data_IF_589306186033
#
_entry.id   IF_589306186033
#
_cell.length_a   1.000
_cell.length_b   1.000
_cell.length_c   1.000
_cell.angle_alpha   90.00
_cell.angle_beta   90.00
_cell.angle_gamma   90.00
#
_symmetry.space_group_name_H-M   'P 1'
#
loop_
_entity.id
_entity.type
_entity.pdbx_description
1 polymer ?
#
# COMPACT_ATOMS: atom_id res chain seq x y z
N UNK A 1 -24.83 -15.19 -18.46
CA UNK A 1 -26.02 -14.80 -18.05
C UNK A 1 -24.63 -14.28 -16.82
N UNK A 2 -24.51 -12.82 -16.92
CA UNK A 2 -23.67 -12.55 -15.76
C UNK A 2 -24.43 -11.86 -14.60
N UNK A 3 -24.93 -12.65 -13.60
CA UNK A 3 -25.05 -12.48 -12.48
C UNK A 3 -24.55 -10.71 -12.21
N UNK A 4 -25.37 -9.73 -12.11
CA UNK A 4 -25.72 -8.19 -11.60
C UNK A 4 -25.02 -8.38 -10.07
N UNK A 5 -23.82 -7.65 -9.88
CA UNK A 5 -23.23 -7.91 -8.48
C UNK A 5 -24.32 -7.30 -7.58
N UNK A 6 -24.86 -7.51 -6.58
CA UNK A 6 -25.76 -6.75 -5.61
C UNK A 6 -25.13 -5.31 -5.24
N UNK A 7 -25.35 -4.44 -5.17
CA UNK A 7 -24.92 -3.18 -5.11
C UNK A 7 -24.93 -3.17 -3.44
N UNK A 8 -23.78 -2.55 -3.43
CA UNK A 8 -22.93 -2.66 -1.86
C UNK A 8 -23.81 -1.25 -0.90
N UNK A 9 -23.85 -1.21 0.21
CA UNK A 9 -24.27 -0.18 1.22
C UNK A 9 -23.49 1.14 0.47
N UNK A 10 -22.77 1.34 0.27
CA UNK A 10 -22.05 2.42 -0.01
C UNK A 10 -22.92 2.89 -1.80
N UNK A 11 -22.99 1.83 -2.46
CA UNK A 11 -23.62 2.31 -3.97
C UNK A 11 -24.81 2.80 -3.93
N UNK A 12 -25.79 2.25 -2.44
CA UNK A 12 -27.05 2.94 -2.67
C UNK A 12 -27.06 4.35 -1.80
N UNK A 13 -26.38 4.50 -0.51
CA UNK A 13 -26.11 5.76 -0.43
C UNK A 13 -25.16 6.97 -1.03
N UNK A 14 -24.40 6.61 -2.28
CA UNK A 14 -23.98 6.99 -3.29
C UNK A 14 -24.92 7.82 -4.22
N UNK A 15 -25.66 6.53 -4.92
CA UNK A 15 -26.55 6.64 -5.28
C UNK A 15 -27.98 7.18 -5.35
N UNK A 16 -28.10 7.40 -3.81
CA UNK A 16 -28.70 8.33 -3.49
C UNK A 16 -28.46 9.61 -3.16
N UNK A 17 -27.41 9.94 -2.62
CA UNK A 17 -27.02 11.06 -2.71
C UNK A 17 -27.27 12.17 -3.99
N UNK A 18 -26.79 11.37 -4.68
CA UNK A 18 -27.09 11.78 -6.53
C UNK A 18 -27.99 12.00 -6.99
N UNK A 19 -28.99 10.98 -6.69
CA UNK A 19 -30.23 11.63 -6.37
C UNK A 19 -30.79 12.73 -5.81
N UNK A 20 -29.87 12.92 -4.73
CA UNK A 20 -31.07 14.28 -3.88
C UNK A 20 -30.62 15.40 -4.73
N UNK A 21 -29.48 15.44 -4.93
CA UNK A 21 -28.78 16.33 -5.29
C UNK A 21 -29.17 16.99 -6.81
N UNK A 22 -29.42 15.92 -7.71
CA UNK A 22 -30.13 16.01 -8.93
C UNK A 22 -31.32 16.78 -8.38
N UNK A 23 -31.93 15.90 -7.53
CA UNK A 23 -33.60 16.58 -7.51
C UNK A 23 -33.76 18.10 -6.82
N UNK A 24 -32.90 18.67 -6.04
CA UNK A 24 -32.58 19.84 -5.64
C UNK A 24 -31.75 21.01 -6.56
N UNK A 25 -31.31 20.54 -7.93
CA UNK A 25 -30.77 21.35 -8.77
C UNK A 25 -29.02 21.66 -7.83
N UNK A 26 -28.49 20.95 -7.17
CA UNK A 26 -27.35 20.97 -6.44
C UNK A 26 -26.21 19.90 -6.72
N UNK A 27 -25.46 20.20 -6.18
CA UNK A 27 -24.13 19.33 -6.75
C UNK A 27 -24.45 18.61 -5.49
N UNK A 28 -23.09 17.11 -5.45
CA UNK A 28 -22.99 16.55 -4.27
C UNK A 28 -22.60 16.96 -3.24
N UNK A 29 -21.01 17.83 -3.50
CA UNK A 29 -20.10 18.87 -2.44
C UNK A 29 -21.21 19.68 -1.70
N UNK A 30 -22.31 20.45 -2.90
CA UNK A 30 -22.91 21.73 -2.07
C UNK A 30 -24.14 20.88 -1.34
N UNK A 31 -24.23 19.65 -1.11
CA UNK A 31 -25.22 18.76 -0.09
C UNK A 31 -24.49 18.32 0.84
N UNK A 32 -23.41 18.34 1.03
CA UNK A 32 -22.52 17.80 1.89
C UNK A 32 -22.25 18.94 3.23
N UNK A 33 -21.74 19.31 2.33
CA UNK A 33 -21.27 20.96 3.13
C UNK A 33 -22.39 22.00 3.39
N UNK A 34 -23.28 21.99 2.95
CA UNK A 34 -24.46 22.64 3.74
C UNK A 34 -25.23 21.62 5.05
N UNK A 35 -25.06 20.39 4.68
CA UNK A 35 -25.03 19.68 5.83
C UNK A 35 -24.36 19.46 7.07
N UNK A 36 -23.10 19.24 6.74
CA UNK A 36 -21.89 19.35 7.54
C UNK A 36 -21.80 21.04 8.57
N UNK A 37 -22.27 22.10 7.76
CA UNK A 37 -22.59 23.46 8.26
C UNK A 37 -23.85 24.07 9.11
N UNK A 38 -24.74 22.79 8.85
CA UNK A 38 -25.81 22.43 9.18
C UNK A 38 -25.39 21.95 10.82
N UNK A 39 -24.92 20.66 10.64
CA UNK A 39 -24.75 20.12 12.02
C UNK A 39 -23.42 20.89 12.96
N UNK A 40 -22.90 21.13 12.37
CA UNK A 40 -21.79 22.63 13.62
C UNK A 40 -22.77 23.63 13.76
N UNK A 41 -23.38 24.22 13.23
CA UNK A 41 -24.49 25.26 13.86
C UNK A 41 -25.60 24.70 14.57
N UNK A 42 -26.09 23.78 14.54
CA UNK A 42 -27.04 22.59 15.27
C UNK A 42 -26.37 22.66 16.93
N UNK A 43 -25.04 22.50 16.67
CA UNK A 43 -24.02 21.73 17.87
C UNK A 43 -23.09 20.76 18.05
N UNK A 44 -23.22 20.10 16.62
CA UNK A 44 -22.20 19.27 16.76
C UNK A 44 -21.08 19.25 17.87
N UNK A 45 -20.26 20.05 17.30
CA UNK A 45 -18.86 20.42 18.10
C UNK A 45 -18.96 21.04 19.35
N UNK A 46 -20.58 21.20 19.81
CA UNK A 46 -20.79 21.97 21.12
C UNK A 46 -21.47 21.44 21.98
N UNK A 47 -22.10 19.92 21.61
CA UNK A 47 -23.14 19.59 22.39
C UNK A 47 -22.76 17.98 21.93
N UNK A 48 -22.72 17.60 21.26
CA UNK A 48 -22.54 16.22 20.64
C UNK A 48 -21.13 15.06 20.54
N UNK A 49 -20.29 16.55 19.84
CA UNK A 49 -18.94 15.37 20.00
C UNK A 49 -18.15 17.08 21.15
N UNK A 50 -18.20 17.62 21.62
CA UNK A 50 -17.66 18.23 21.79
C UNK A 50 -15.96 18.64 22.15
N UNK A 51 -14.71 19.16 21.31
CA UNK A 51 -13.40 18.76 21.69
C UNK A 51 -12.76 18.78 22.98
N UNK A 52 -12.09 17.80 23.10
CA UNK A 52 -11.18 17.97 24.18
C UNK A 52 -10.90 18.89 24.70
N UNK A 53 -10.64 19.88 23.92
CA UNK A 53 -9.72 21.59 24.16
C UNK A 53 -10.69 22.12 24.59
N UNK A 54 -12.09 22.00 24.48
CA UNK A 54 -13.10 22.86 25.07
C UNK A 54 -13.96 22.13 26.28
N UNK A 55 -14.26 20.49 26.28
CA UNK A 55 -14.73 19.94 27.65
C UNK A 55 -13.81 19.72 28.82
N UNK A 56 -12.04 20.03 28.36
CA UNK A 56 -11.63 19.72 29.60
C UNK A 56 -10.09 20.79 28.96
N UNK A 57 -10.45 22.29 29.15
CA UNK A 57 -9.03 22.80 29.14
C UNK A 57 -7.65 22.66 29.82
N UNK A 58 -7.86 22.33 31.06
CA UNK A 58 -7.29 22.18 32.21
C UNK A 58 -6.61 20.56 31.55
N UNK A 59 -6.78 19.32 31.19
CA UNK A 59 -6.11 18.75 30.92
C UNK A 59 -5.57 18.45 29.29
N UNK A 60 -6.01 19.65 28.19
CA UNK A 60 -5.71 19.99 26.92
C UNK A 60 -3.91 20.96 27.51
N UNK A 61 -4.07 21.88 28.87
CA UNK A 61 -3.14 22.32 28.88
C UNK A 61 -2.26 21.45 29.73
N UNK A 62 -2.66 20.82 30.99
CA UNK A 62 -1.37 19.51 31.27
C UNK A 62 -0.72 18.78 30.43
N UNK A 63 -1.79 18.15 29.12
CA UNK A 63 -1.06 17.31 27.58
C UNK A 63 -0.11 18.23 27.47
N UNK A 64 -0.34 19.37 26.68
CA UNK A 64 0.82 20.76 26.16
C UNK A 64 2.28 20.69 27.55
N UNK A 65 1.35 21.02 28.08
CA UNK A 65 2.54 20.87 29.37
C UNK A 65 3.68 19.59 29.41
N UNK A 66 3.12 18.62 29.34
CA UNK A 66 3.78 17.41 29.54
C UNK A 66 4.14 16.90 27.77
N UNK A 67 4.01 17.35 27.07
CA UNK A 67 4.46 17.40 25.90
C UNK A 67 5.99 18.01 25.77
N UNK A 68 5.61 19.50 26.11
CA UNK A 68 6.71 20.17 25.95
C UNK A 68 8.02 19.52 26.49
N UNK A 69 7.47 19.48 28.11
CA UNK A 69 8.68 18.44 28.98
C UNK A 69 9.22 17.24 27.92
N UNK A 70 8.43 16.19 27.51
CA UNK A 70 8.50 15.70 26.69
C UNK A 70 9.58 16.08 25.07
N UNK A 71 9.51 16.80 24.84
CA UNK A 71 10.11 17.72 23.84
C UNK A 71 11.63 18.02 24.16
N UNK A 72 11.88 18.51 25.49
CA UNK A 72 12.62 18.85 25.97
C UNK A 72 13.78 17.63 26.39
N UNK A 73 13.23 16.86 26.62
CA UNK A 73 13.81 15.66 27.21
C UNK A 73 14.28 15.01 25.93
N UNK A 74 13.67 14.92 25.02
CA UNK A 74 14.40 14.38 23.76
C UNK A 74 14.89 15.01 23.30
N UNK A 75 15.18 16.49 23.45
CA UNK A 75 16.21 17.35 22.60
C UNK A 75 17.71 17.24 23.51
N UNK A 76 17.40 16.94 24.76
CA UNK A 76 18.32 16.94 25.39
C UNK A 76 19.55 15.65 25.44
N UNK A 77 18.54 14.57 24.64
CA UNK A 77 18.93 12.72 24.77
C UNK A 77 19.87 13.11 23.45
N UNK A 78 19.02 14.01 22.34
CA UNK A 78 19.61 14.34 21.16
C UNK A 78 21.10 14.81 21.07
N UNK A 79 21.32 16.07 21.79
CA UNK A 79 21.88 16.94 22.02
C UNK A 79 23.55 16.71 23.06
N UNK A 80 23.32 15.53 23.61
CA UNK A 80 24.14 14.08 24.20
C UNK A 80 24.87 13.29 23.49
N UNK A 81 23.78 13.30 22.02
CA UNK A 81 24.43 12.11 21.31
C UNK A 81 23.82 10.53 21.25
N UNK A 82 22.61 10.40 22.74
CA UNK A 82 21.98 9.59 23.01
C UNK A 82 21.23 9.42 22.23
N UNK A 83 20.58 9.88 21.45
CA UNK A 83 19.34 9.92 20.19
C UNK A 83 19.78 10.82 19.33
N UNK A 84 19.53 9.36 17.83
CA UNK A 84 20.09 9.93 16.58
C UNK A 84 18.99 10.78 15.97
N UNK A 85 19.12 11.44 15.14
CA UNK A 85 17.79 11.82 14.03
C UNK A 85 17.90 11.61 12.75
N UNK A 86 17.14 11.33 11.61
CA UNK A 86 17.20 11.65 10.42
C UNK A 86 16.42 13.01 10.18
N UNK A 87 16.85 13.81 9.08
CA UNK A 87 15.97 15.11 8.58
C UNK A 87 17.05 16.37 8.40
N UNK A 88 15.99 17.26 7.89
CA UNK A 88 16.47 18.92 8.12
C UNK A 88 15.81 19.91 8.53
N UNK A 89 15.97 20.32 9.73
CA UNK A 89 15.41 21.54 9.71
C UNK A 89 14.36 21.17 11.21
N UNK A 90 13.09 21.42 10.69
CA UNK A 90 12.06 20.86 11.83
C UNK A 90 11.12 19.68 12.55
N UNK A 91 11.58 18.74 10.61
CA UNK A 91 11.13 17.18 10.73
C UNK A 91 12.61 16.50 11.11
N UNK A 92 12.93 16.68 12.38
CA UNK A 92 13.99 15.47 13.04
C UNK A 92 12.92 14.81 13.61
N UNK A 93 13.39 12.96 12.66
CA UNK A 93 12.55 11.77 13.36
C UNK A 93 13.72 11.19 13.74
N UNK A 94 13.08 10.45 15.09
CA UNK A 94 14.27 9.78 15.59
C UNK A 94 14.36 8.62 14.97
N UNK A 95 15.57 8.07 14.89
CA UNK A 95 15.84 6.46 14.44
C UNK A 95 15.36 5.57 15.46
N UNK A 96 15.02 4.06 14.92
CA UNK A 96 15.01 3.07 15.74
C UNK A 96 15.84 2.33 16.46
N UNK A 97 17.15 2.25 16.30
CA UNK A 97 18.41 2.16 16.68
C UNK A 97 18.84 2.95 17.30
N UNK A 98 18.41 4.39 17.79
CA UNK A 98 18.72 4.97 18.92
C UNK A 98 17.96 4.91 19.63
N UNK A 99 16.89 4.82 19.46
CA UNK A 99 15.41 4.84 20.27
C UNK A 99 15.92 3.10 20.95
N UNK A 100 16.38 2.03 20.43
CA UNK A 100 16.57 1.14 21.15
C UNK A 100 17.77 1.33 21.77
N UNK A 101 18.73 1.51 21.35
CA UNK A 101 20.10 1.76 22.12
C UNK A 101 20.18 2.79 23.74
N UNK A 102 19.38 3.75 23.53
CA UNK A 102 19.71 5.00 24.44
C UNK A 102 19.59 4.51 26.06
N UNK A 103 19.55 3.32 26.58
CA UNK A 103 19.83 2.98 27.75
C UNK A 103 18.96 3.53 28.49
N UNK A 104 17.76 4.51 28.07
CA UNK A 104 16.91 5.47 29.01
C UNK A 104 15.28 4.37 29.40
N UNK A 105 15.42 4.48 30.88
CA UNK A 105 13.86 3.43 31.32
C UNK A 105 12.51 4.20 31.41
N UNK A 106 12.25 4.61 30.00
CA UNK A 106 11.06 5.18 29.64
C UNK A 106 10.09 4.31 29.64
N UNK A 107 9.10 3.89 29.91
CA UNK A 107 7.93 2.63 29.60
C UNK A 107 8.01 2.43 28.26
N UNK A 108 7.38 3.35 27.32
CA UNK A 108 6.76 3.28 25.49
C UNK A 108 8.31 3.06 24.84
N UNK A 109 10.05 3.47 25.25
CA UNK A 109 11.01 2.71 24.57
C UNK A 109 10.80 0.91 25.15
N UNK A 110 10.89 0.70 26.74
CA UNK A 110 10.51 -0.60 27.14
C UNK A 110 9.82 -0.99 26.16
N UNK A 111 9.14 -0.79 26.17
CA UNK A 111 7.27 -2.07 25.75
C UNK A 111 7.54 -1.63 24.08
N UNK A 112 8.90 -0.39 23.41
CA UNK A 112 8.93 -0.69 22.19
C UNK A 112 10.16 -1.98 22.14
N UNK A 113 11.15 -2.26 22.98
CA UNK A 113 12.22 -2.61 22.73
C UNK A 113 12.06 -4.64 23.13
N UNK A 114 10.85 -4.50 23.79
CA UNK A 114 10.00 -5.93 24.31
C UNK A 114 8.99 -6.33 22.94
N UNK A 115 8.47 -5.14 22.41
CA UNK A 115 7.89 -5.58 20.72
C UNK A 115 9.04 -6.27 19.88
N UNK A 116 10.57 -5.17 19.91
CA UNK A 116 10.91 -5.66 18.67
C UNK A 116 12.52 -7.38 19.46
N UNK A 117 12.09 -7.15 20.37
CA UNK A 117 12.91 -8.48 21.05
C UNK A 117 12.46 -9.92 20.71
N UNK A 118 10.52 -9.62 20.89
CA UNK A 118 9.89 -10.80 20.78
C UNK A 118 9.77 -10.88 18.96
N UNK A 119 9.91 -9.66 17.99
CA UNK A 119 9.75 -9.81 16.95
C UNK A 119 11.03 -10.86 16.31
N UNK A 120 10.06 -11.71 15.56
CA UNK A 120 11.34 -12.93 15.35
C UNK A 120 10.99 -12.79 13.48
N UNK A 121 11.73 -11.68 13.34
CA UNK A 121 12.15 -11.41 11.87
C UNK A 121 12.38 -12.46 11.20
N UNK A 122 12.88 -13.37 11.52
CA UNK A 122 13.46 -14.85 10.94
C UNK A 122 12.54 -15.69 10.64
N UNK A 123 11.54 -15.82 11.19
CA UNK A 123 10.51 -16.65 10.85
C UNK A 123 10.21 -16.86 9.78
N UNK A 124 10.33 -15.58 8.84
CA UNK A 124 9.75 -15.20 7.16
C UNK A 124 11.46 -15.21 6.31
N UNK A 125 12.35 -15.30 7.03
CA UNK A 125 13.62 -15.28 5.88
C UNK A 125 13.95 -16.38 5.49
N UNK A 126 14.62 -16.46 4.20
CA UNK A 126 14.99 -17.63 3.06
C UNK A 126 16.53 -17.32 2.92
N UNK A 127 16.98 -18.21 3.20
CA UNK A 127 18.66 -17.66 2.94
C UNK A 127 18.62 -17.50 1.44
N UNK A 128 19.22 -16.55 1.02
CA UNK A 128 19.52 -16.42 -0.23
C UNK A 128 21.03 -16.51 -0.87
N UNK A 129 21.64 -17.20 -1.97
CA UNK A 129 22.77 -17.17 -1.99
C UNK A 129 23.73 -15.55 -1.80
N UNK A 130 24.61 -15.67 -0.51
CA UNK A 130 25.29 -14.54 -0.27
C UNK A 130 24.84 -13.98 1.06
N UNK A 131 25.05 -12.44 1.56
CA UNK A 131 24.69 -12.46 2.31
C UNK A 131 23.40 -11.34 2.20
N UNK A 132 22.72 -11.73 0.82
CA UNK A 132 21.55 -11.61 0.95
C UNK A 132 20.46 -12.40 1.96
N UNK A 133 19.82 -11.65 2.53
CA UNK A 133 18.80 -12.04 3.73
C UNK A 133 17.36 -11.38 2.67
N UNK A 134 16.32 -12.27 2.45
CA UNK A 134 14.46 -11.84 1.54
C UNK A 134 14.12 -11.91 2.50
N UNK A 135 13.47 -10.62 3.50
CA UNK A 135 12.07 -11.05 3.98
C UNK A 135 10.82 -11.07 3.40
N UNK A 136 10.43 -12.74 3.53
CA UNK A 136 8.87 -13.02 2.74
C UNK A 136 8.39 -12.92 4.04
N UNK A 137 7.99 -12.12 5.34
CA UNK A 137 6.64 -12.18 6.30
C UNK A 137 6.13 -10.53 6.13
N UNK A 138 5.86 -10.53 4.91
CA UNK A 138 5.06 -9.49 4.15
C UNK A 138 4.16 -10.32 3.63
N UNK A 139 3.96 -11.56 3.63
CA UNK A 139 3.01 -12.65 2.70
C UNK A 139 2.40 -12.82 3.74
N UNK A 140 0.95 -12.23 3.93
CA UNK A 140 -0.29 -13.27 3.57
C UNK A 140 -0.98 -13.27 5.20
N UNK A 141 -1.42 -11.83 5.58
CA UNK A 141 -2.60 -12.03 6.94
C UNK A 141 -4.23 -12.16 6.41
N UNK A 142 -4.94 -12.82 6.61
CA UNK A 142 -6.07 -12.90 6.00
C UNK A 142 -7.51 -11.22 5.97
N UNK A 143 -5.77 -10.60 7.04
CA UNK A 143 -6.41 -9.17 6.82
C UNK A 143 -5.72 -8.55 5.46
N UNK A 144 -6.36 -7.66 3.90
CA UNK A 144 -6.38 -7.37 3.35
C UNK A 144 -5.03 -5.84 3.27
N UNK A 145 -5.08 -5.21 4.42
CA UNK A 145 -4.39 -4.43 5.00
C UNK A 145 -2.68 -4.03 5.43
N UNK A 146 -2.19 -5.48 5.37
CA UNK A 146 -1.04 -5.72 5.39
C UNK A 146 0.11 -7.01 4.70
N UNK A 147 -0.37 -6.67 3.62
CA UNK A 147 -0.01 -7.41 1.88
C UNK A 147 1.12 -6.96 1.47
N UNK A 148 2.27 -7.41 1.03
CA UNK A 148 3.12 -6.44 0.41
C UNK A 148 2.98 -6.26 -0.96
N UNK A 149 1.29 -6.82 -1.58
CA UNK A 149 1.33 -6.42 -2.53
C UNK A 149 0.35 -5.16 -2.29
N UNK A 150 -0.55 -5.14 -1.16
CA UNK A 150 -1.09 -3.98 -0.74
C UNK A 150 -0.31 -3.04 -0.72
N UNK A 151 0.41 -2.92 -0.07
CA UNK A 151 1.49 -1.65 0.42
C UNK A 151 2.35 -1.40 -0.71
N UNK A 152 2.53 -1.80 -1.94
CA UNK A 152 3.08 -1.64 -3.11
C UNK A 152 2.27 -1.20 -3.89
N UNK A 153 0.62 -1.47 -3.94
CA UNK A 153 -0.82 -0.76 -4.37
C UNK A 153 -0.87 1.23 -3.47
N UNK A 154 -0.53 0.92 -2.05
CA UNK A 154 -0.57 2.23 -1.67
C UNK A 154 0.15 3.06 -1.70
N UNK A 155 1.27 2.93 -1.46
CA UNK A 155 2.39 3.54 -1.97
C UNK A 155 2.10 3.88 -3.45
N UNK A 156 2.31 3.06 -4.68
CA UNK A 156 1.62 3.80 -6.05
C UNK A 156 0.60 4.95 -5.85
N UNK A 157 -0.22 4.84 -5.28
CA UNK A 157 -1.89 5.53 -5.52
C UNK A 157 -1.08 6.94 -4.91
N UNK A 158 -0.75 6.85 -3.26
CA UNK A 158 0.13 8.00 -2.97
C UNK A 158 1.12 8.69 -4.17
N UNK A 159 1.76 8.20 -4.34
CA UNK A 159 2.67 9.25 -5.65
C UNK A 159 1.83 9.68 -6.54
N UNK A 160 0.56 9.32 -6.93
CA UNK A 160 -0.17 10.17 -7.84
C UNK A 160 -1.06 11.02 -7.54
N UNK A 161 -1.44 11.34 -6.10
CA UNK A 161 -1.79 12.48 -5.38
C UNK A 161 -1.23 13.60 -4.79
N UNK A 162 0.29 13.36 -4.75
CA UNK A 162 1.31 14.35 -4.12
C UNK A 162 1.63 14.86 -5.22
N UNK A 163 2.51 14.29 -6.78
CA UNK A 163 2.85 14.45 -7.27
C UNK A 163 2.25 14.62 -8.97
N UNK A 164 2.58 15.72 -9.86
CA UNK A 164 2.04 15.74 -11.06
C UNK A 164 2.90 15.16 -11.72
N UNK A 165 2.94 13.42 -11.62
CA UNK A 165 4.15 12.61 -12.50
C UNK A 165 4.03 12.81 -13.83
N UNK A 166 3.23 12.70 -14.36
CA UNK A 166 2.59 12.62 -16.03
C UNK A 166 2.77 14.00 -16.71
N UNK A 167 3.74 13.60 -17.82
CA UNK A 167 3.94 14.94 -18.95
C UNK A 167 3.07 14.35 -19.80
N UNK A 168 2.08 15.56 -20.57
CA UNK A 168 1.50 15.16 -21.70
C UNK A 168 3.02 15.76 -23.03
N UNK A 169 2.95 14.73 -24.10
CA UNK A 169 3.54 15.07 -25.41
C UNK A 169 2.47 14.92 -26.58
N UNK A 170 2.02 15.84 -27.39
CA UNK A 170 1.63 15.69 -28.97
C UNK A 170 2.58 14.89 -29.71
N UNK A 171 1.84 13.92 -30.28
CA UNK A 171 2.37 13.20 -31.37
C UNK A 171 1.54 12.89 -32.71
N UNK A 172 1.42 13.25 -33.80
CA UNK A 172 0.74 13.02 -34.50
C UNK A 172 -0.83 13.05 -34.29
N UNK A 173 -1.06 14.35 -33.62
CA UNK A 173 -2.53 14.33 -33.33
C UNK A 173 -2.96 13.55 -32.42
N UNK A 174 -2.10 12.64 -31.52
CA UNK A 174 -2.53 12.07 -30.47
C UNK A 174 -1.79 12.73 -29.33
N UNK A 175 -2.39 12.72 -27.83
CA UNK A 175 -1.70 12.92 -26.73
C UNK A 175 -1.24 12.19 -26.45
N UNK A 176 -0.22 11.78 -26.29
CA UNK A 176 0.52 11.02 -25.49
C UNK A 176 1.31 11.17 -24.29
N UNK A 177 0.71 10.58 -23.37
CA UNK A 177 0.54 10.53 -21.49
C UNK A 177 1.90 9.60 -21.40
N UNK A 178 3.20 9.85 -20.50
CA UNK A 178 4.27 9.39 -20.40
C UNK A 178 4.18 9.44 -18.65
N UNK A 179 5.60 8.71 -18.56
CA UNK A 179 5.55 9.65 -17.11
C UNK A 179 6.59 10.65 -16.92
N UNK A 180 6.93 11.64 -16.52
CA UNK A 180 7.50 12.81 -16.50
C UNK A 180 9.02 11.96 -16.14
N UNK A 181 10.04 12.45 -16.85
CA UNK A 181 11.57 12.13 -16.25
C UNK A 181 12.50 12.87 -15.53
N UNK A 182 11.83 12.19 -13.94
CA UNK A 182 12.94 12.60 -12.79
C UNK A 182 14.30 12.58 -13.43
N UNK A 183 14.80 13.23 -12.18
CA UNK A 183 16.74 13.02 -12.44
C UNK A 183 16.64 11.94 -11.93
N UNK A 184 17.99 11.89 -10.93
CA UNK A 184 19.01 10.35 -10.57
C UNK A 184 18.13 9.69 -10.32
N UNK A 185 16.93 9.45 -9.84
CA UNK A 185 15.50 8.66 -9.52
C UNK A 185 14.60 8.88 -10.22
N UNK A 186 14.61 8.03 -11.46
CA UNK A 186 13.07 8.53 -12.45
C UNK A 186 11.85 7.60 -12.19
N UNK A 187 11.06 8.22 -11.69
CA UNK A 187 9.71 7.63 -11.23
C UNK A 187 9.11 6.29 -12.34
N UNK A 188 9.92 6.94 -13.44
CA UNK A 188 9.74 5.82 -14.41
C UNK A 188 10.01 4.41 -13.65
N UNK A 189 11.62 4.18 -13.50
CA UNK A 189 12.21 3.25 -12.71
C UNK A 189 11.73 3.09 -11.67
N UNK A 190 10.87 4.00 -10.65
CA UNK A 190 10.47 3.31 -9.34
C UNK A 190 8.93 2.63 -9.51
N UNK A 191 8.33 2.92 -10.76
CA UNK A 191 7.13 1.77 -11.55
C UNK A 191 7.68 0.97 -11.69
N UNK A 192 8.47 0.60 -12.41
CA UNK A 192 9.03 -0.32 -13.14
C UNK A 192 9.59 -1.35 -12.04
N UNK A 193 10.11 -0.63 -11.03
CA UNK A 193 10.58 -1.54 -9.54
C UNK A 193 9.15 -2.27 -8.76
N UNK A 194 8.13 -1.60 -8.84
CA UNK A 194 6.97 -2.03 -8.17
C UNK A 194 6.69 -3.07 -9.29
N UNK A 195 6.45 -3.14 -10.11
CA UNK A 195 6.27 -3.59 -11.25
C UNK A 195 6.44 -5.17 -11.35
N UNK A 196 8.47 -4.90 -11.11
CA UNK A 196 9.05 -6.43 -10.65
C UNK A 196 8.83 -6.98 -9.99
N UNK A 197 8.96 -6.40 -8.96
CA UNK A 197 7.95 -7.35 -7.38
C UNK A 197 6.56 -8.22 -7.48
N UNK A 198 5.50 -6.97 -7.95
CA UNK A 198 4.72 -7.72 -8.44
C UNK A 198 4.76 -9.30 -9.07
N UNK A 199 5.60 -9.01 -10.26
CA UNK A 199 5.80 -10.00 -11.11
C UNK A 199 6.34 -11.05 -10.63
N UNK A 200 7.53 -10.89 -10.02
CA UNK A 200 8.49 -11.86 -8.57
C UNK A 200 7.52 -12.87 -8.08
N UNK A 201 6.70 -12.18 -7.13
CA UNK A 201 5.96 -12.65 -6.31
C UNK A 201 4.90 -13.75 -6.91
N UNK A 202 4.24 -13.10 -8.00
CA UNK A 202 3.25 -13.43 -8.38
C UNK A 202 4.10 -14.64 -9.47
N UNK A 203 4.96 -15.26 -10.00
CA UNK A 203 5.73 -16.10 -10.54
C UNK A 203 6.51 -17.20 -9.68
N UNK A 204 6.27 -16.41 -7.96
CA UNK A 204 6.64 -17.45 -7.01
C UNK A 204 5.42 -18.53 -6.72
N UNK A 205 4.23 -17.81 -6.73
CA UNK A 205 2.80 -18.02 -6.58
C UNK A 205 2.68 -19.10 -7.47
N UNK A 206 3.20 -18.93 -8.61
CA UNK A 206 2.50 -19.90 -9.72
C UNK A 206 3.66 -21.22 -9.83
N UNK A 207 4.65 -21.33 -9.20
CA UNK A 207 5.31 -21.94 -8.94
C UNK A 207 5.37 -23.30 -7.91
N UNK A 208 4.76 -22.62 -6.71
CA UNK A 208 3.93 -23.09 -5.86
C UNK A 208 2.73 -23.88 -5.99
N UNK A 209 1.76 -23.26 -7.16
CA UNK A 209 0.57 -23.66 -7.63
C UNK A 209 1.07 -25.29 -8.52
N UNK A 210 1.97 -24.95 -8.97
CA UNK A 210 2.45 -25.88 -9.96
C UNK A 210 3.05 -27.64 -9.00
N UNK A 211 3.58 -26.91 -7.95
CA UNK A 211 4.23 -27.81 -6.70
C UNK A 211 2.69 -28.85 -5.91
N UNK A 212 1.57 -27.63 -5.58
CA UNK A 212 0.51 -28.31 -5.20
C UNK A 212 -0.07 -28.89 -5.97
N UNK A 213 0.16 -28.86 -7.00
CA UNK A 213 -0.52 -29.77 -7.93
C UNK A 213 0.35 -31.64 -8.48
N UNK A 214 1.11 -31.29 -8.12
CA UNK A 214 2.22 -32.42 -8.00
C UNK A 214 1.82 -33.63 -6.67
N UNK A 215 1.84 -32.13 -5.60
CA UNK A 215 1.37 -33.09 -4.57
C UNK A 215 0.23 -33.91 -4.27
N UNK A 216 -0.26 -33.07 -5.04
CA UNK A 216 -1.89 -33.61 -5.39
C UNK A 216 -2.43 -35.01 -5.35
N UNK A 217 -1.13 -35.15 -6.48
CA UNK A 217 -0.90 -36.74 -7.45
C UNK A 217 -0.28 -37.82 -6.25
N UNK A 218 0.31 -37.37 -5.62
CA UNK A 218 1.28 -38.20 -4.61
C UNK A 218 0.31 -38.55 -3.10
N UNK A 219 -0.58 -37.41 -2.94
CA UNK A 219 -1.27 -37.82 -1.81
C UNK A 219 -2.62 -38.02 -2.04
N UNK A 220 -2.91 -38.31 -3.40
CA UNK A 220 -4.19 -39.11 -3.87
C UNK A 220 -5.52 -37.55 -3.55
N UNK A 221 -5.16 -36.41 -3.12
CA UNK A 221 -5.97 -35.20 -2.10
C UNK A 221 -5.80 -34.25 -3.43
N UNK A 222 -6.90 -33.23 -3.83
CA UNK A 222 -6.76 -31.87 -4.58
C UNK A 222 -6.27 -30.80 -2.92
N UNK A 223 -4.62 -30.18 -3.21
CA UNK A 223 -4.06 -29.32 -2.37
C UNK A 223 -4.01 -28.48 -2.86
N UNK A 224 -4.42 -27.85 -3.90
CA UNK A 224 -4.42 -26.65 -4.89
C UNK A 224 -5.36 -25.76 -4.45
N UNK A 225 -6.50 -25.75 -3.33
CA UNK A 225 -7.02 -24.87 -2.36
C UNK A 225 -6.41 -24.53 -2.11
N UNK A 226 -5.54 -24.71 -1.40
CA UNK A 226 -4.17 -23.82 0.06
C UNK A 226 -3.73 -23.04 -1.03
N UNK A 227 -3.27 -22.69 -2.05
CA UNK A 227 -2.68 -21.85 -2.84
C UNK A 227 -3.90 -20.73 -3.81
N UNK A 228 -4.88 -21.62 -4.08
CA UNK A 228 -5.55 -21.13 -4.51
C UNK A 228 -6.27 -19.89 -4.97
N UNK A 229 -6.38 -19.37 -3.54
CA UNK A 229 -7.01 -18.09 -2.93
C UNK A 229 -6.06 -17.17 -3.30
N UNK A 230 -4.81 -17.30 -2.66
CA UNK A 230 -3.63 -16.42 -3.04
C UNK A 230 -3.45 -15.94 -4.35
N UNK A 231 -3.32 -17.00 -4.94
CA UNK A 231 -3.12 -16.56 -6.49
C UNK A 231 -4.24 -15.84 -6.93
N UNK A 232 -5.25 -16.08 -7.05
CA UNK A 232 -6.77 -15.24 -7.46
C UNK A 232 -6.93 -13.88 -6.41
N UNK A 233 -6.23 -13.73 -5.58
CA UNK A 233 -6.18 -12.37 -4.76
C UNK A 233 -4.78 -11.68 -5.21
N UNK A 234 -3.76 -11.92 -5.40
CA UNK A 234 -2.24 -11.51 -6.34
C UNK A 234 -2.72 -10.97 -7.32
N UNK A 235 -3.77 -11.43 -8.14
CA UNK A 235 -4.23 -11.12 -9.43
C UNK A 235 -5.07 -10.20 -9.24
N UNK A 236 -6.05 -10.05 -8.53
CA UNK A 236 -6.93 -9.11 -8.56
C UNK A 236 -6.21 -7.86 -7.73
N UNK A 237 -4.80 -8.10 -6.86
CA UNK A 237 -4.05 -6.85 -6.97
C UNK A 237 -3.15 -6.49 -7.75
N UNK A 238 -2.64 -6.99 -8.75
CA UNK A 238 -2.48 -6.67 -10.34
C UNK A 238 -2.96 -6.30 -11.21
N UNK A 239 -4.46 -6.21 -11.01
CA UNK A 239 -5.21 -6.07 -11.78
C UNK A 239 -5.68 -4.33 -11.29
N UNK A 240 -6.29 -4.14 -9.73
CA UNK A 240 -6.11 -3.12 -9.33
C UNK A 240 -4.88 -1.96 -9.35
N UNK A 241 -3.89 -2.57 -9.83
CA UNK A 241 -2.42 -1.71 -9.63
C UNK A 241 -2.53 -1.26 -11.49
N UNK A 242 -2.96 -1.86 -12.28
CA UNK A 242 -2.99 -1.82 -13.63
C UNK A 242 -4.34 -0.44 -13.49
N UNK A 243 -5.13 -1.02 -13.06
CA UNK A 243 -6.38 0.00 -12.99
C UNK A 243 -6.18 1.19 -12.29
N UNK A 244 -5.14 1.41 -11.23
CA UNK A 244 -5.04 2.64 -10.69
C UNK A 244 -3.60 3.71 -11.66
N UNK A 245 -2.86 2.67 -12.84
CA UNK A 245 -1.85 3.52 -13.57
C UNK A 245 -3.09 3.97 -14.42
N UNK A 246 -4.23 3.34 -14.90
CA UNK A 246 -5.03 4.01 -16.29
C UNK A 246 -5.78 4.87 -15.17
N UNK A 247 -6.27 4.99 -13.74
CA UNK A 247 -6.97 6.05 -13.55
C UNK A 247 -6.65 7.43 -13.18
N UNK A 248 -5.38 7.01 -12.78
CA UNK A 248 -3.96 8.22 -12.32
C UNK A 248 -3.73 8.60 -13.78
N UNK A 249 -3.49 8.55 -15.26
CA UNK A 249 -3.69 8.52 -16.58
C UNK A 249 -4.79 9.02 -16.80
N UNK A 250 -6.08 8.74 -16.63
CA UNK A 250 -7.31 9.20 -17.17
C UNK A 250 -7.63 10.34 -16.49
N UNK A 251 -7.41 10.82 -15.45
CA UNK A 251 -7.79 11.84 -14.48
C UNK A 251 -6.71 13.16 -14.22
N UNK A 252 -5.83 13.05 -15.15
CA UNK A 252 -5.49 14.01 -15.98
C UNK A 252 -6.43 15.79 -16.26
N UNK A 253 -5.83 16.61 -15.78
CA UNK A 253 -6.47 17.88 -16.21
C UNK A 253 -5.72 18.26 -17.14
N UNK A 254 -5.90 17.50 -19.04
CA UNK A 254 -5.62 18.32 -19.69
C UNK A 254 -5.81 19.71 -20.35
N UNK A 255 -4.94 20.63 -20.68
CA UNK A 255 -5.25 21.70 -21.18
C UNK A 255 -6.77 21.57 -21.90
N UNK A 256 -7.69 23.07 -21.99
CA UNK A 256 -8.56 22.78 -22.81
C UNK A 256 -8.87 22.51 -24.04
N UNK A 257 -7.23 22.96 -25.05
CA UNK A 257 -6.41 22.75 -25.90
C UNK A 257 -6.62 20.92 -26.76
N UNK A 258 -6.33 20.47 -25.98
CA UNK A 258 -6.01 18.90 -25.39
C UNK A 258 -7.39 17.70 -25.44
N UNK A 259 -8.55 18.59 -24.64
CA UNK A 259 -9.48 17.57 -24.26
C UNK A 259 -10.19 16.73 -25.39
N UNK A 260 -10.55 16.87 -26.59
CA UNK A 260 -11.02 16.78 -27.76
C UNK A 260 -9.87 15.70 -28.58
N UNK A 261 -8.78 15.10 -27.89
CA UNK A 261 -8.05 14.30 -28.50
C UNK A 261 -7.59 13.22 -28.23
N UNK A 262 -7.76 12.32 -29.12
CA UNK A 262 -7.35 10.70 -28.61
C UNK A 262 -6.61 10.45 -27.64
N UNK A 263 -6.34 10.35 -26.53
CA UNK A 263 -5.66 9.76 -25.29
C UNK A 263 -4.14 8.40 -25.91
N UNK A 264 -3.09 8.28 -25.88
CA UNK A 264 -2.28 7.07 -26.09
C UNK A 264 -1.37 6.81 -24.80
N UNK A 265 -1.35 5.85 -23.94
CA UNK A 265 -0.50 5.59 -23.21
C UNK A 265 0.67 5.04 -23.73
N UNK A 266 2.01 5.65 -23.80
CA UNK A 266 3.46 5.67 -24.58
C UNK A 266 3.68 4.43 -23.83
N UNK A 267 4.11 4.16 -22.36
CA UNK A 267 4.76 2.67 -21.67
C UNK A 267 3.94 1.86 -21.06
N UNK A 268 3.85 0.89 -22.54
CA UNK A 268 2.91 -0.55 -22.21
C UNK A 268 3.88 -1.30 -21.27
N UNK A 269 5.07 -1.45 -20.98
CA UNK A 269 5.77 -1.96 -20.22
C UNK A 269 5.40 -1.80 -18.07
N UNK A 270 4.78 -0.65 -18.02
CA UNK A 270 4.12 -0.07 -16.71
C UNK A 270 3.68 -1.71 -16.37
N UNK A 271 2.62 -1.60 -17.89
CA UNK A 271 1.20 -2.50 -17.07
C UNK A 271 1.36 -4.40 -17.03
N UNK A 272 0.75 -4.63 -16.30
CA UNK A 272 1.53 -6.31 -16.23
C UNK A 272 0.15 -6.92 -16.82
N UNK A 273 0.74 -7.75 -17.48
CA UNK A 273 -0.18 -8.88 -18.36
C UNK A 273 0.39 -10.26 -17.25
N UNK A 274 -1.01 -10.61 -16.63
CA UNK A 274 -0.84 -11.47 -15.42
C UNK A 274 -1.14 -12.68 -16.96
N UNK A 275 -1.47 -12.84 -17.89
CA UNK A 275 -1.41 -14.52 -18.41
C UNK A 275 -0.05 -14.51 -19.46
N UNK A 276 0.76 -13.76 -19.61
CA UNK A 276 2.05 -13.62 -19.96
C UNK A 276 3.29 -14.23 -18.28
N UNK A 277 2.52 -14.11 -17.29
CA UNK A 277 3.81 -14.91 -16.36
C UNK A 277 3.82 -15.88 -16.56
N UNK A 278 5.12 -16.69 -16.00
CA UNK A 278 5.41 -17.73 -15.94
C UNK A 278 5.77 -18.23 -14.62
N UNK A 279 5.54 -19.37 -14.14
CA UNK A 279 5.71 -20.01 -12.34
C UNK A 279 7.67 -19.72 -12.91
N UNK A 280 7.99 -19.13 -11.57
CA UNK A 280 9.69 -19.25 -11.24
C UNK A 280 10.25 -20.54 -11.81
N UNK A 281 10.84 -20.52 -12.15
CA UNK A 281 11.54 -21.64 -12.74
C UNK A 281 12.57 -22.36 -11.81
N UNK A 282 13.30 -21.20 -11.22
CA UNK A 282 14.45 -21.60 -10.11
C UNK A 282 14.07 -22.01 -9.04
N UNK A 283 12.40 -21.35 -8.46
CA UNK A 283 11.77 -22.03 -7.22
C UNK A 283 11.43 -23.10 -7.04
N UNK A 284 10.42 -23.17 -8.65
CA UNK A 284 10.13 -24.94 -8.86
C UNK A 284 10.85 -25.45 -8.64
N UNK A 285 12.21 -25.28 -9.17
CA UNK A 285 13.14 -26.34 -9.16
C UNK A 285 13.73 -26.93 -8.43
N UNK A 286 14.28 -25.56 -6.59
CA UNK A 286 14.56 -26.40 -5.91
C UNK A 286 13.59 -26.86 -5.13
N UNK A 287 12.44 -26.44 -4.77
CA UNK A 287 11.84 -27.15 -3.96
C UNK A 287 11.04 -28.83 -4.66
N UNK A 288 11.13 -28.82 -5.94
CA UNK A 288 10.93 -30.04 -6.51
C UNK A 288 11.74 -31.25 -6.28
N UNK A 289 13.25 -30.35 -6.17
CA UNK A 289 14.57 -31.42 -5.78
C UNK A 289 13.99 -31.56 -4.18
N UNK A 290 14.30 -30.83 -3.45
CA UNK A 290 13.95 -31.41 -2.09
C UNK A 290 12.24 -32.16 -1.69
N UNK A 291 11.58 -32.18 -2.12
CA UNK A 291 10.09 -33.05 -2.62
C UNK A 291 10.54 -34.39 -2.58
N UNK A 292 11.25 -34.57 -4.35
CA UNK A 292 11.35 -35.65 -4.91
C UNK A 292 12.52 -36.44 -3.58
N UNK A 293 13.45 -35.95 -2.89
CA UNK A 293 14.62 -36.21 -1.90
C UNK A 293 13.52 -37.15 -0.66
N UNK A 294 12.19 -36.18 -0.50
CA UNK A 294 11.36 -36.46 0.77
C UNK A 294 10.49 -37.80 0.50
N UNK A 295 10.09 -37.24 -0.78
CA UNK A 295 8.70 -38.02 -1.00
C UNK A 295 9.00 -39.39 -1.99
N UNK A 296 10.16 -39.26 -2.74
CA UNK A 296 11.11 -40.01 -3.78
C UNK A 296 10.13 -39.97 -5.03
N UNK A 297 10.75 -41.31 -5.90
CA UNK A 297 10.51 -41.01 -7.09
C UNK A 297 8.90 -40.91 -7.94
N UNK A 298 7.76 -41.07 -6.83
CA UNK A 298 6.52 -40.90 -6.89
C UNK A 298 5.97 -39.69 -6.95
N UNK A 299 7.02 -38.19 -6.87
CA UNK A 299 6.55 -36.70 -6.57
C UNK A 299 7.25 -36.55 -8.16
#
# INVERSE_FOLDING_TARGET
LIEARKPTSRDLLVSTLVKHAWKKKKTVEEIIETACLKWIKEGLLEKDHKPLAIRQPEFLTEWIKTKGKAEEVLQELIDQGELSTRGKGEELTLTGDSLFNTGADYKFIREFKERLDFYEPDLGLVKGKGEDYFDRELLITDEQFFSRYTAFLETARGFFSILSVIEETEKNGEIVLDLKKGGKHSFKGFFLKIRGNYIEGYESLLAFEGLFKRLSKVYEQDLTYKISKWVAQCQGIIDLYNQTLLEALDNIDAPFSLQDKKKSYRDKKLYIDVKKIKPNGGIARQYSEEFTNILGEDF
#
